data_IF_627538027346
#
_entry.id   IF_627538027346
#
_cell.length_a   1.000
_cell.length_b   1.000
_cell.length_c   1.000
_cell.angle_alpha   90.00
_cell.angle_beta   90.00
_cell.angle_gamma   90.00
#
_symmetry.space_group_name_H-M   'P 1'
#
loop_
_entity.id
_entity.type
_entity.pdbx_description
1 polymer ?
#
# COMPACT_ATOMS: atom_id res chain seq x y z
N UNK A 1 -8.30 -18.59 -0.31
CA UNK A 1 -8.68 -17.34 -1.02
C UNK A 1 -8.87 -16.10 0.41
N UNK A 2 -9.25 -14.61 0.40
CA UNK A 2 -9.12 -13.84 1.33
C UNK A 2 -10.26 -13.28 1.90
N UNK A 3 -10.37 -13.17 3.06
CA UNK A 3 -11.54 -12.84 3.59
C UNK A 3 -12.10 -10.71 3.59
N UNK A 4 -12.93 -10.86 2.70
CA UNK A 4 -13.12 -9.26 2.48
C UNK A 4 -13.40 -8.74 3.67
N UNK A 5 -13.07 -7.55 3.95
CA UNK A 5 -13.56 -6.92 5.17
C UNK A 5 -14.00 -5.66 4.57
N UNK A 6 -14.91 -5.01 5.09
CA UNK A 6 -15.88 -3.69 4.84
C UNK A 6 -15.63 -2.90 5.87
N UNK A 7 -15.23 -1.37 6.09
CA UNK A 7 -15.24 -0.64 6.96
C UNK A 7 -16.75 -0.42 7.31
N UNK A 8 -16.66 -0.48 8.42
CA UNK A 8 -18.53 0.01 9.37
C UNK A 8 -17.59 0.82 10.17
N UNK A 9 -18.98 1.88 10.90
CA UNK A 9 -18.38 3.12 12.28
C UNK A 9 -17.93 1.79 13.23
N UNK A 10 -18.12 0.59 13.26
CA UNK A 10 -17.94 -0.22 14.59
C UNK A 10 -15.93 -0.62 14.69
N UNK A 11 -15.59 -0.27 13.61
CA UNK A 11 -14.37 -0.66 13.37
C UNK A 11 -12.97 0.31 13.53
N UNK A 12 -13.26 1.37 14.07
CA UNK A 12 -12.23 2.55 14.04
C UNK A 12 -11.56 2.41 15.60
N UNK A 13 -11.15 2.15 15.47
CA UNK A 13 -9.95 2.73 16.40
C UNK A 13 -9.04 3.18 15.56
N UNK A 14 -8.98 4.53 14.70
CA UNK A 14 -7.93 5.15 13.81
C UNK A 14 -6.48 4.81 14.94
N UNK A 15 -5.84 4.29 14.14
CA UNK A 15 -4.24 4.70 14.71
C UNK A 15 -4.07 5.97 13.96
N UNK A 16 -3.25 6.61 14.91
CA UNK A 16 -2.26 8.04 14.61
C UNK A 16 -1.04 7.39 13.44
N UNK A 17 -0.84 8.48 12.68
CA UNK A 17 -0.11 8.06 11.02
C UNK A 17 1.45 7.46 11.70
N UNK A 18 2.06 8.10 12.66
CA UNK A 18 3.06 7.71 13.81
C UNK A 18 2.95 5.85 14.03
N UNK A 19 1.64 5.20 14.69
CA UNK A 19 1.62 4.11 15.25
C UNK A 19 1.38 3.56 13.81
N UNK A 20 0.89 4.30 12.59
CA UNK A 20 0.69 2.93 11.65
C UNK A 20 1.61 2.90 10.81
N UNK A 21 2.88 3.80 10.65
CA UNK A 21 4.17 3.84 10.02
C UNK A 21 5.10 2.66 11.10
N UNK A 22 5.07 2.93 12.32
CA UNK A 22 5.83 2.33 13.31
C UNK A 22 5.46 0.52 13.35
N UNK A 23 3.89 0.55 12.92
CA UNK A 23 3.47 -0.84 12.68
C UNK A 23 3.96 -1.42 11.35
N UNK A 24 3.74 -0.56 10.47
CA UNK A 24 4.60 -1.05 8.84
C UNK A 24 5.71 -1.18 9.08
N UNK A 25 6.73 -0.71 9.73
CA UNK A 25 8.16 -0.76 9.85
C UNK A 25 8.75 -2.22 10.68
N UNK A 26 7.88 -2.05 11.92
CA UNK A 26 7.62 -3.20 12.65
C UNK A 26 7.79 -4.76 11.67
N UNK A 27 6.35 -4.78 11.25
CA UNK A 27 5.91 -5.90 10.22
C UNK A 27 6.21 -6.38 8.82
N UNK A 28 7.58 -5.44 8.31
CA UNK A 28 8.17 -5.42 7.07
C UNK A 28 9.35 -5.31 7.70
N UNK A 29 9.96 -5.06 8.63
CA UNK A 29 11.37 -5.15 8.87
C UNK A 29 12.08 -3.49 7.88
N UNK A 30 11.28 -2.62 7.94
CA UNK A 30 11.51 -1.37 7.05
C UNK A 30 11.43 -0.03 7.78
N UNK A 31 11.70 0.66 6.98
CA UNK A 31 12.55 1.64 8.06
C UNK A 31 11.96 3.40 6.84
N UNK A 32 10.10 3.21 6.24
CA UNK A 32 9.90 4.29 6.23
C UNK A 32 10.07 5.22 7.35
N UNK A 33 10.32 6.81 7.31
CA UNK A 33 10.10 7.80 7.71
C UNK A 33 8.68 8.84 7.59
N UNK A 34 8.22 8.63 6.42
CA UNK A 34 7.39 9.76 5.74
C UNK A 34 6.00 8.52 5.20
N UNK A 35 4.40 8.93 5.93
CA UNK A 35 3.11 8.47 5.38
C UNK A 35 3.16 8.04 3.78
N UNK A 36 4.09 9.05 3.42
CA UNK A 36 3.51 9.37 1.69
C UNK A 36 4.67 8.06 1.34
N UNK A 37 5.59 7.54 1.58
CA UNK A 37 6.41 6.88 1.12
C UNK A 37 5.75 5.49 1.11
N UNK A 38 4.29 5.10 1.60
CA UNK A 38 3.27 3.96 1.22
C UNK A 38 2.91 4.54 -0.43
N UNK A 39 2.93 5.24 -0.82
CA UNK A 39 2.26 5.56 -1.88
C UNK A 39 3.15 5.24 -3.02
N UNK A 40 4.37 4.67 -2.77
CA UNK A 40 5.06 3.76 -3.71
C UNK A 40 4.36 2.50 -4.05
N UNK A 41 3.44 1.76 -3.44
CA UNK A 41 2.59 0.60 -3.15
C UNK A 41 3.70 -0.30 -3.18
N UNK A 42 5.06 -0.56 -3.04
CA UNK A 42 5.70 -1.52 -2.87
C UNK A 42 5.66 -2.20 -1.21
N UNK A 43 4.92 -1.64 -0.21
CA UNK A 43 5.05 -2.06 1.10
C UNK A 43 3.62 -2.77 0.86
N UNK A 44 2.18 -2.41 0.30
CA UNK A 44 1.36 -3.16 -0.02
C UNK A 44 1.62 -4.35 -0.69
N UNK A 45 2.39 -4.85 -1.76
CA UNK A 45 2.67 -5.99 -2.79
C UNK A 45 3.82 -6.89 -1.51
N UNK A 46 4.48 -6.41 -0.18
CA UNK A 46 4.92 -7.62 0.76
C UNK A 46 3.77 -7.86 1.72
N UNK A 47 3.00 -6.88 1.80
CA UNK A 47 1.95 -7.13 2.84
C UNK A 47 1.02 -8.63 1.95
N UNK A 48 0.79 -8.32 0.81
CA UNK A 48 0.10 -9.14 0.04
C UNK A 48 1.09 -10.97 -0.13
N UNK A 49 2.38 -10.62 -0.13
CA UNK A 49 2.96 -11.61 -0.44
C UNK A 49 3.23 -12.63 1.25
N UNK A 50 3.50 -11.49 2.37
CA UNK A 50 3.28 -11.95 3.57
C UNK A 50 2.04 -13.00 3.62
N UNK A 51 0.92 -12.40 3.69
CA UNK A 51 -0.60 -12.65 4.07
C UNK A 51 -0.52 -14.04 2.84
N UNK A 52 -0.33 -14.17 1.74
CA UNK A 52 -0.37 -15.03 0.50
C UNK A 52 0.76 -15.47 -0.44
N UNK A 53 1.96 -16.44 -0.08
CA UNK A 53 2.95 -16.32 -0.13
C UNK A 53 2.38 -16.68 -1.92
N UNK A 54 3.53 -15.85 -2.93
CA UNK A 54 3.56 -16.11 -4.36
C UNK A 54 1.94 -15.38 -4.72
N UNK A 55 1.32 -15.03 -4.28
CA UNK A 55 0.80 -13.86 -4.50
C UNK A 55 0.77 -12.83 -5.65
N UNK A 56 2.07 -12.52 -5.43
CA UNK A 56 2.73 -11.37 -6.00
C UNK A 56 3.73 -11.48 -6.46
N UNK A 57 3.95 -10.76 -7.84
CA UNK A 57 5.46 -10.85 -8.95
C UNK A 57 6.53 -10.15 -7.93
N UNK A 58 7.03 -10.50 -7.02
CA UNK A 58 7.87 -9.73 -5.82
C UNK A 58 8.74 -9.18 -6.70
N UNK A 59 9.82 -9.68 -7.86
CA UNK A 59 11.23 -9.69 -8.61
C UNK A 59 10.50 -8.03 -9.79
N UNK A 60 9.21 -7.56 -9.40
CA UNK A 60 8.87 -6.96 -10.70
C UNK A 60 8.28 -5.90 -9.52
N UNK A 61 8.58 -5.95 -8.28
CA UNK A 61 8.31 -5.09 -7.36
C UNK A 61 9.24 -3.85 -7.15
N UNK A 62 9.13 -2.54 -7.57
CA UNK A 62 9.83 -1.27 -7.18
C UNK A 62 9.87 -1.08 -5.83
N UNK A 63 11.19 -1.06 -4.88
CA UNK A 63 10.98 -0.99 -3.56
C UNK A 63 12.02 0.30 -3.39
N UNK A 64 12.60 0.87 -4.33
CA UNK A 64 13.38 1.86 -4.17
C UNK A 64 13.03 2.84 -5.07
N UNK A 65 12.19 3.68 -5.25
CA UNK A 65 12.11 4.43 -6.48
C UNK A 65 11.08 5.47 -6.14
N UNK A 66 11.40 7.27 -6.48
CA UNK A 66 10.25 8.09 -6.56
C UNK A 66 9.64 8.39 -8.00
N UNK A 67 9.66 7.55 -8.95
CA UNK A 67 8.90 7.61 -9.97
C UNK A 67 7.62 7.44 -9.95
N UNK A 68 6.90 8.52 -10.80
CA UNK A 68 5.33 7.86 -10.51
C UNK A 68 5.14 6.91 -11.32
N UNK A 69 5.39 6.54 -12.44
CA UNK A 69 5.40 5.64 -13.41
C UNK A 69 5.49 3.85 -12.95
N UNK A 70 6.59 4.13 -12.03
CA UNK A 70 7.35 2.55 -11.29
C UNK A 70 6.24 3.05 -9.96
N UNK A 71 5.43 3.85 -9.22
CA UNK A 71 4.24 3.30 -8.46
C UNK A 71 3.13 3.05 -8.71
N UNK A 72 2.62 3.32 -10.45
CA UNK A 72 1.69 2.12 -10.92
C UNK A 72 2.14 1.05 -11.31
N UNK A 73 3.16 0.74 -11.78
CA UNK A 73 3.53 -0.59 -11.94
C UNK A 73 3.30 -1.26 -10.68
N UNK A 74 3.78 -0.77 -9.47
CA UNK A 74 3.60 -1.67 -8.06
C UNK A 74 2.05 -1.48 -8.25
N UNK A 75 1.41 -0.61 -8.24
CA UNK A 75 0.03 -1.25 -7.73
C UNK A 75 -0.54 -2.04 -8.96
N UNK A 76 -0.27 -1.85 -10.60
CA UNK A 76 -0.93 -3.44 -11.10
C UNK A 76 -0.81 -4.10 -10.60
N UNK A 77 1.06 -4.68 -9.87
CA UNK A 77 1.05 -5.74 -9.82
C UNK A 77 0.05 -6.11 -8.41
N UNK A 78 -0.02 -5.46 -7.62
CA UNK A 78 -0.54 -5.18 -6.27
C UNK A 78 -2.39 -5.59 -6.38
N UNK A 79 -2.81 -5.33 -7.85
CA UNK A 79 -4.44 -5.52 -8.34
C UNK A 79 -4.28 -6.92 -8.83
N UNK A 80 -2.79 -7.64 -9.79
CA UNK A 80 -2.99 -8.91 -9.91
C UNK A 80 -3.32 -9.58 -8.76
N UNK A 81 -2.52 -9.37 -8.11
CA UNK A 81 -2.71 -10.35 -5.82
C UNK A 81 -3.95 -10.34 -5.87
N UNK A 82 -4.92 -9.49 -6.12
CA UNK A 82 -5.79 -8.93 -5.50
C UNK A 82 -6.97 -9.81 -6.23
N UNK A 83 -6.69 -10.09 -7.36
CA UNK A 83 -7.73 -10.56 -8.34
C UNK A 83 -7.47 -12.34 -7.90
N UNK A 84 -5.92 -12.61 -7.94
CA UNK A 84 -5.92 -13.95 -7.77
C UNK A 84 -6.41 -14.75 -6.37
N UNK A 85 -6.50 -13.33 -5.39
CA UNK A 85 -6.82 -13.47 -3.93
C UNK A 85 -8.27 -13.82 -3.94
N UNK A 86 -8.95 -13.06 -4.65
CA UNK A 86 -10.57 -12.26 -4.62
C UNK A 86 -10.95 -11.26 -4.04
N UNK A 87 -9.84 -10.52 -3.56
CA UNK A 87 -9.99 -9.33 -3.13
C UNK A 87 -11.22 -8.16 -3.85
N UNK A 88 -12.48 -7.81 -3.41
CA UNK A 88 -13.22 -7.18 -3.81
C UNK A 88 -13.13 -5.56 -4.24
N UNK A 89 -12.01 -5.41 -3.37
CA UNK A 89 -11.51 -3.72 -3.05
C UNK A 89 -11.15 -3.60 -3.71
N UNK A 90 -11.92 -2.50 -4.96
CA UNK A 90 -11.10 -1.35 -5.88
C UNK A 90 -10.08 -0.53 -5.09
N UNK A 91 -8.34 -0.42 -5.51
CA UNK A 91 -7.29 0.36 -5.00
C UNK A 91 -7.86 1.68 -5.98
N UNK A 92 -8.28 2.71 -5.36
CA UNK A 92 -8.03 3.75 -5.84
C UNK A 92 -7.12 4.22 -6.12
N UNK A 93 -5.92 3.99 -7.20
CA UNK A 93 -4.56 4.20 -7.54
C UNK A 93 -4.47 5.58 -7.97
N UNK A 94 -5.39 6.06 -8.68
CA UNK A 94 -5.84 7.42 -9.16
C UNK A 94 -5.63 8.74 -7.98
N UNK A 95 -6.54 8.09 -7.14
CA UNK A 95 -6.98 9.05 -5.62
C UNK A 95 -5.78 8.88 -5.22
N UNK A 96 -5.40 7.80 -4.60
CA UNK A 96 -4.23 7.62 -3.43
C UNK A 96 -2.93 8.80 -3.99
N UNK A 97 -2.35 8.17 -5.39
CA UNK A 97 -1.23 9.27 -6.14
C UNK A 97 -1.33 10.51 -5.99
N UNK A 98 -3.15 10.90 -6.69
CA UNK A 98 -3.42 13.05 -6.49
C UNK A 98 -3.13 13.26 -5.43
N UNK A 99 -3.77 12.68 -3.85
CA UNK A 99 -3.72 12.84 -2.87
C UNK A 99 -2.63 13.52 -2.31
N UNK A 100 -1.59 12.27 -2.35
CA UNK A 100 0.06 12.39 -2.31
C UNK A 100 0.50 13.58 -2.95
N UNK A 101 0.32 13.81 -4.56
CA UNK A 101 1.19 14.65 -4.91
C UNK A 101 0.21 16.27 -4.34
N UNK A 102 -0.69 16.22 -4.46
CA UNK A 102 -1.68 17.70 -3.57
C UNK A 102 -0.59 17.75 -2.27
N UNK A 103 -1.01 16.92 -1.32
CA UNK A 103 -0.23 17.47 0.10
C UNK A 103 1.05 17.70 0.17
N UNK A 104 1.93 16.98 -1.35
CA UNK A 104 3.32 17.34 -1.04
C UNK A 104 3.45 19.21 -1.35
N UNK A 105 2.97 19.41 -2.19
CA UNK A 105 2.71 20.78 -2.57
C UNK A 105 2.11 21.60 -1.74
N UNK A 106 1.47 21.30 -0.41
CA UNK A 106 1.00 22.22 0.12
C UNK A 106 2.55 22.31 1.54
N UNK A 107 3.47 23.02 1.01
CA UNK A 107 4.61 23.36 2.01
C UNK A 107 3.99 24.92 2.90
N UNK A 108 3.89 25.09 3.71
CA UNK A 108 3.52 25.86 4.69
C UNK A 108 4.84 26.70 4.85
#
# INVERSE_FOLDING_TARGET
>A
MAINVYSTNVTSDNLSRHDMLAWVNDTLSASFTKIEELCSGAAYCQFMDMLFPGSVQMKRVKFRTNLEHEYIQNFKILQGAFKKMSVDKVCLIIQIVKYNIVNNNINI
#
